data_IF_726337589826
#
_entry.id   IF_726337589826
#
_cell.length_a   1.000
_cell.length_b   1.000
_cell.length_c   1.000
_cell.angle_alpha   90.00
_cell.angle_beta   90.00
_cell.angle_gamma   90.00
#
_symmetry.space_group_name_H-M   'P 1'
#
loop_
_entity.id
_entity.type
_entity.pdbx_description
1 polymer ?
#
# COMPACT_ATOMS: atom_id res chain seq x y z
N UNK A 1 -4.75 3.94 -15.62
CA UNK A 1 -5.95 4.17 -15.26
C UNK A 1 -6.07 5.35 -13.84
N UNK A 2 -5.61 4.39 -12.87
CA UNK A 2 -5.20 5.14 -11.70
C UNK A 2 -4.29 6.51 -11.46
N UNK A 3 -3.71 7.12 -12.45
CA UNK A 3 -3.24 8.25 -12.83
C UNK A 3 -4.19 9.03 -13.08
N UNK A 4 -4.93 8.93 -14.46
CA UNK A 4 -6.48 9.47 -14.61
C UNK A 4 -6.82 9.67 -13.84
N UNK A 5 -7.60 8.56 -12.88
CA UNK A 5 -8.28 8.73 -11.65
C UNK A 5 -7.80 9.87 -10.79
N UNK A 6 -6.63 10.05 -10.38
CA UNK A 6 -6.44 10.46 -8.91
C UNK A 6 -5.18 11.92 -9.53
N UNK A 7 -5.22 12.07 -10.81
CA UNK A 7 -4.57 13.11 -11.36
C UNK A 7 -2.91 13.09 -10.78
N UNK A 8 -2.13 12.04 -10.12
CA UNK A 8 -1.31 12.10 -9.60
C UNK A 8 -0.25 11.01 -10.33
N UNK A 9 0.72 10.92 -10.70
CA UNK A 9 1.74 10.20 -11.07
C UNK A 9 2.04 9.24 -10.15
N UNK A 10 2.16 7.78 -10.29
CA UNK A 10 1.82 6.17 -9.58
C UNK A 10 3.31 6.17 -9.68
N UNK A 11 3.57 5.41 -8.19
CA UNK A 11 5.61 5.78 -7.65
C UNK A 11 6.19 4.51 -8.63
N UNK A 12 6.94 4.21 -8.19
CA UNK A 12 7.95 3.30 -8.68
C UNK A 12 7.27 1.62 -8.65
N UNK A 13 7.27 0.98 -9.33
CA UNK A 13 6.27 -0.44 -9.21
C UNK A 13 7.72 -1.62 -9.63
N UNK A 14 7.63 -2.47 -9.19
CA UNK A 14 8.24 -3.96 -9.71
C UNK A 14 7.33 -4.65 -9.25
N UNK A 15 7.97 -6.46 -9.92
CA UNK A 15 7.67 -7.70 -10.04
C UNK A 15 8.29 -8.38 -8.40
N UNK A 16 7.84 -8.83 -7.65
CA UNK A 16 8.79 -9.71 -6.98
C UNK A 16 8.66 -11.05 -7.64
N UNK A 17 9.20 -11.97 -7.97
CA UNK A 17 9.09 -13.18 -8.92
C UNK A 17 8.22 -14.23 -8.18
N UNK A 18 8.19 -13.83 -7.09
CA UNK A 18 8.03 -14.91 -5.96
C UNK A 18 6.35 -14.61 -5.26
N UNK A 19 5.39 -15.64 -4.38
CA UNK A 19 4.45 -15.35 -3.80
C UNK A 19 5.12 -14.72 -2.56
N UNK A 20 4.42 -13.79 -2.05
CA UNK A 20 4.61 -13.07 -0.82
C UNK A 20 4.14 -13.70 0.17
N UNK A 21 4.41 -14.21 1.55
CA UNK A 21 3.85 -15.08 2.47
C UNK A 21 4.00 -13.74 3.54
N UNK A 22 2.97 -13.40 3.87
CA UNK A 22 3.26 -12.77 5.29
C UNK A 22 3.13 -14.00 6.56
N UNK A 23 3.00 -14.36 7.66
CA UNK A 23 2.82 -14.84 9.01
C UNK A 23 3.79 -14.06 10.30
N UNK A 24 2.79 -13.73 11.21
CA UNK A 24 3.13 -13.77 12.61
C UNK A 24 4.21 -15.16 12.74
N UNK A 25 5.10 -14.76 13.98
CA UNK A 25 5.75 -16.04 14.48
C UNK A 25 4.89 -16.37 15.63
N UNK A 26 3.61 -15.65 16.26
CA UNK A 26 2.69 -15.87 17.12
C UNK A 26 1.23 -16.69 16.97
N UNK A 27 1.26 -17.16 15.12
CA UNK A 27 -0.39 -17.23 14.48
C UNK A 27 -0.26 -18.49 13.79
N UNK A 28 -0.81 -19.28 13.35
CA UNK A 28 -0.62 -20.21 12.61
C UNK A 28 -1.56 -19.56 11.29
N UNK A 29 -1.87 -18.34 11.31
CA UNK A 29 -2.50 -17.75 10.36
C UNK A 29 -1.37 -16.93 9.36
N UNK A 30 -1.07 -17.60 8.16
CA UNK A 30 0.04 -17.51 7.02
C UNK A 30 -1.29 -16.57 5.90
N UNK A 31 -0.70 -15.56 5.85
CA UNK A 31 -1.79 -14.45 4.50
C UNK A 31 -0.99 -14.54 3.36
N UNK A 32 -1.64 -14.37 2.17
CA UNK A 32 -1.01 -14.20 0.93
C UNK A 32 -1.12 -12.55 0.68
N UNK A 33 0.35 -12.31 0.52
CA UNK A 33 0.58 -10.82 0.00
C UNK A 33 0.58 -10.75 -1.55
N UNK A 34 -0.33 -9.67 -2.22
CA UNK A 34 -0.40 -9.57 -2.95
C UNK A 34 0.48 -8.50 -3.96
N UNK A 35 -0.14 -7.20 -2.89
CA UNK A 35 0.92 -5.81 -3.24
C UNK A 35 1.51 -6.15 -1.83
N UNK A 36 2.44 -4.72 -1.79
CA UNK A 36 2.74 -4.12 -0.64
C UNK A 36 3.80 -2.52 -1.05
N UNK A 37 3.42 -2.05 -0.39
CA UNK A 37 3.89 -0.17 -0.48
C UNK A 37 5.16 -0.40 0.37
N UNK A 38 6.35 -0.38 0.11
CA UNK A 38 7.53 -0.30 1.16
C UNK A 38 8.29 1.17 0.82
N UNK A 39 8.76 1.70 1.47
CA UNK A 39 10.18 2.39 1.73
C UNK A 39 11.58 1.81 1.53
N UNK A 40 11.91 2.49 0.44
CA UNK A 40 13.82 1.62 0.43
C UNK A 40 14.50 2.93 0.55
N UNK A 41 15.42 2.72 1.11
CA UNK A 41 16.94 3.68 1.16
C UNK A 41 17.96 3.34 -0.12
N UNK A 42 18.01 4.22 -0.48
CA UNK A 42 18.41 4.14 -2.00
C UNK A 42 19.90 5.19 -1.78
N UNK A 43 20.93 4.99 -1.99
CA UNK A 43 21.89 6.38 -1.73
C UNK A 43 21.58 7.68 -0.60
N UNK A 44 21.14 7.03 0.27
CA UNK A 44 20.42 7.79 1.64
C UNK A 44 19.76 8.21 1.93
N UNK A 45 18.70 8.36 0.20
CA UNK A 45 17.65 8.59 0.06
C UNK A 45 16.30 7.95 -0.12
N UNK A 46 15.39 8.48 0.73
CA UNK A 46 13.91 7.39 1.15
C UNK A 46 13.38 7.42 -0.20
N UNK A 47 12.67 6.34 -1.08
CA UNK A 47 12.17 5.78 -2.11
C UNK A 47 10.66 4.78 -1.35
N UNK A 48 9.96 5.35 -1.96
CA UNK A 48 8.35 4.18 -1.23
C UNK A 48 7.98 4.15 -2.51
N UNK A 49 7.87 2.50 -3.18
CA UNK A 49 7.99 1.58 -4.20
C UNK A 49 6.93 0.80 -3.90
N UNK A 50 5.73 0.44 -4.76
CA UNK A 50 4.99 -0.98 -4.97
C UNK A 50 6.01 -2.10 -5.07
N UNK A 51 5.99 -3.09 -4.44
CA UNK A 51 5.84 -4.33 -5.12
C UNK A 51 4.72 -4.88 -5.31
N UNK A 52 4.33 -5.64 -6.32
CA UNK A 52 3.25 -6.49 -6.50
C UNK A 52 4.26 -7.92 -6.96
N UNK A 53 3.30 -8.49 -6.25
CA UNK A 53 3.54 -10.13 -6.80
C UNK A 53 3.40 -11.07 -8.07
N UNK A 54 4.14 -12.32 -8.34
CA UNK A 54 4.03 -12.80 -9.37
C UNK A 54 2.92 -13.57 -9.90
N UNK A 55 2.55 -13.90 -8.94
CA UNK A 55 0.91 -14.60 -8.72
C UNK A 55 -0.25 -13.73 -8.89
N UNK A 56 -0.26 -12.77 -8.84
CA UNK A 56 -1.02 -11.42 -9.18
C UNK A 56 -1.09 -11.07 -10.53
N UNK A 57 0.19 -10.83 -11.24
CA UNK A 57 0.47 -10.59 -12.70
C UNK A 57 -0.45 -11.83 -13.38
N UNK A 58 -0.15 -13.24 -13.33
CA UNK A 58 -0.35 -14.50 -13.82
C UNK A 58 -2.00 -14.62 -13.75
N UNK A 59 -2.22 -14.42 -12.60
CA UNK A 59 -4.08 -15.10 -12.79
C UNK A 59 -4.72 -13.99 -12.06
N UNK A 60 -4.00 -12.75 -11.94
CA UNK A 60 -4.88 -11.70 -11.59
C UNK A 60 -6.16 -11.02 -12.68
N UNK A 61 -7.48 -10.75 -12.54
CA UNK A 61 -8.21 -10.40 -13.64
C UNK A 61 -8.20 -8.78 -13.52
N UNK A 62 -8.05 -8.22 -14.72
CA UNK A 62 -8.08 -7.03 -14.51
C UNK A 62 -8.62 -5.86 -14.01
N UNK A 63 -9.67 -6.27 -13.20
CA UNK A 63 -10.52 -5.66 -12.23
C UNK A 63 -10.29 -5.51 -10.67
N UNK A 64 -9.68 -7.02 -10.42
CA UNK A 64 -8.57 -7.40 -8.87
C UNK A 64 -7.45 -6.53 -9.03
N UNK A 65 -6.40 -6.56 -9.96
CA UNK A 65 -5.14 -5.72 -10.52
C UNK A 65 -5.53 -4.56 -9.91
N UNK A 66 -6.17 -3.91 -11.02
CA UNK A 66 -6.91 -2.41 -10.83
C UNK A 66 -7.01 -2.09 -9.42
N UNK A 67 -8.19 -3.16 -8.34
CA UNK A 67 -8.32 -2.81 -7.21
C UNK A 67 -7.07 -3.10 -6.11
N UNK A 68 -6.26 -3.64 -6.32
CA UNK A 68 -4.92 -4.11 -5.68
C UNK A 68 -4.40 -2.69 -5.90
N UNK A 69 -3.80 -2.62 -6.46
CA UNK A 69 -2.90 -0.96 -7.08
C UNK A 69 -3.11 0.17 -6.96
N UNK A 70 -4.46 -0.12 -6.81
CA UNK A 70 -5.55 1.63 -6.08
C UNK A 70 -5.57 1.97 -5.08
N UNK A 71 -5.26 0.24 -4.00
CA UNK A 71 -5.92 0.10 -2.61
C UNK A 71 -3.98 0.46 -2.48
N UNK A 72 -3.15 -0.34 -2.78
CA UNK A 72 -1.53 0.34 -2.51
C UNK A 72 -1.37 1.82 -2.92
N UNK A 73 -1.90 2.46 -3.89
CA UNK A 73 -1.80 3.73 -3.97
C UNK A 73 -2.30 4.36 -2.72
N UNK A 74 -3.18 4.23 -2.40
CA UNK A 74 -4.22 4.85 -1.06
C UNK A 74 -3.06 5.01 -0.16
N UNK A 75 -2.19 3.46 0.28
CA UNK A 75 -1.08 3.43 1.29
C UNK A 75 -0.02 4.75 0.92
N UNK A 76 0.41 4.43 -0.28
CA UNK A 76 1.74 5.30 -0.97
C UNK A 76 1.24 6.73 -0.76
N UNK A 77 0.17 7.38 -0.94
CA UNK A 77 -0.20 9.01 -0.43
C UNK A 77 -0.22 9.07 0.71
N UNK A 78 -0.93 8.00 2.10
CA UNK A 78 -0.87 8.02 3.09
C UNK A 78 0.35 8.18 3.42
N UNK A 79 1.46 7.15 3.22
CA UNK A 79 3.27 6.71 3.64
C UNK A 79 3.60 8.49 3.70
N UNK A 80 3.24 9.17 2.41
CA UNK A 80 4.01 10.28 1.56
C UNK A 80 3.71 10.82 2.73
N UNK A 81 2.60 11.69 2.62
CA UNK A 81 1.75 12.61 3.79
C UNK A 81 2.32 11.98 5.30
N UNK A 82 2.60 11.31 5.78
CA UNK A 82 3.48 11.44 7.24
C UNK A 82 4.72 11.31 7.31
N UNK A 83 5.02 11.06 5.83
CA UNK A 83 6.80 11.28 5.98
C UNK A 83 6.94 12.78 5.27
N UNK A 84 6.17 13.56 4.93
CA UNK A 84 6.23 15.14 4.61
C UNK A 84 6.26 16.03 5.48
N UNK A 85 5.59 15.65 6.97
CA UNK A 85 5.11 15.68 8.27
C UNK A 85 6.60 15.81 9.26
N UNK A 86 7.06 17.21 9.28
CA UNK A 86 8.27 17.20 10.43
C UNK A 86 8.05 16.93 11.65
N UNK A 87 6.73 16.33 11.84
CA UNK A 87 6.40 15.49 13.66
C UNK A 87 7.44 14.26 13.66
N UNK A 88 7.90 13.60 12.74
CA UNK A 88 8.76 11.92 12.14
C UNK A 88 9.91 12.15 13.20
N UNK A 89 9.76 13.19 13.88
CA UNK A 89 11.23 13.80 15.17
C UNK A 89 11.15 12.89 16.51
N UNK A 90 10.56 12.07 16.77
CA UNK A 90 10.52 11.34 17.72
C UNK A 90 10.83 10.02 17.77
N UNK A 91 11.99 8.79 18.40
CA UNK A 91 12.33 8.00 18.36
C UNK A 91 10.97 6.97 18.22
N UNK A 92 9.44 7.38 18.34
CA UNK A 92 8.57 6.21 18.62
C UNK A 92 7.27 6.28 17.32
N UNK A 93 8.48 7.07 16.14
CA UNK A 93 7.10 7.06 15.07
C UNK A 93 8.18 6.19 14.22
N UNK A 94 9.93 5.63 14.39
CA UNK A 94 10.33 4.91 13.44
C UNK A 94 9.29 3.14 13.72
N UNK A 95 9.14 2.86 14.57
CA UNK A 95 8.57 1.40 14.82
C UNK A 95 7.43 1.56 14.43
N UNK A 96 6.45 2.54 14.74
CA UNK A 96 5.20 2.42 14.47
C UNK A 96 4.65 3.03 13.52
N UNK A 97 5.61 3.64 12.17
CA UNK A 97 5.17 4.10 10.97
C UNK A 97 4.43 3.38 10.51
N UNK A 98 5.32 2.25 9.87
CA UNK A 98 5.56 1.01 9.13
C UNK A 98 3.65 0.17 9.79
N UNK A 99 3.84 0.12 10.86
CA UNK A 99 2.89 -1.10 11.86
C UNK A 99 1.45 -0.50 10.97
N UNK A 100 1.42 0.96 11.63
CA UNK A 100 0.05 1.64 11.66
C UNK A 100 -0.13 1.34 9.94
N UNK A 101 0.74 1.41 9.22
CA UNK A 101 -0.25 1.94 7.79
C UNK A 101 -0.78 0.31 7.15
N UNK A 102 0.12 -0.75 7.70
CA UNK A 102 -0.77 -1.69 7.45
C UNK A 102 -1.61 -2.79 8.62
N UNK A 103 -1.33 -2.21 9.71
CA UNK A 103 -2.74 -3.15 10.21
C UNK A 103 -4.00 -2.30 11.31
N UNK A 104 -4.55 -0.72 10.57
CA UNK A 104 -5.25 0.01 10.32
C UNK A 104 -6.00 0.62 9.32
N UNK A 105 -6.83 -0.30 9.45
CA UNK A 105 -7.39 0.28 7.84
C UNK A 105 -8.57 1.43 7.93
N UNK A 106 -8.45 1.76 9.58
CA UNK A 106 -9.70 2.85 9.53
C UNK A 106 -8.99 4.24 9.07
N UNK A 107 -7.83 4.35 8.74
CA UNK A 107 -6.90 5.41 9.01
C UNK A 107 -6.42 5.36 7.22
N UNK A 108 -6.87 4.54 6.20
CA UNK A 108 -6.70 4.61 4.85
C UNK A 108 -7.39 5.92 3.98
N UNK A 109 -6.91 6.77 3.41
CA UNK A 109 -7.24 7.68 2.45
C UNK A 109 -9.06 7.16 1.92
N UNK A 110 -10.12 7.75 2.04
CA UNK A 110 -11.18 7.51 1.83
C UNK A 110 -11.17 7.70 -0.40
N UNK A 111 -10.97 6.29 -0.60
CA UNK A 111 -10.80 6.00 -2.25
C UNK A 111 -11.64 7.41 -2.97
N UNK A 112 -12.76 7.88 -2.35
CA UNK A 112 -13.83 9.03 -2.97
C UNK A 112 -13.00 9.95 -2.81
N UNK A 113 -11.79 10.43 -1.86
CA UNK A 113 -11.17 11.57 -2.01
C UNK A 113 -9.94 12.01 -3.21
N UNK A 114 -9.66 10.46 -3.61
CA UNK A 114 -8.13 10.41 -4.33
C UNK A 114 -9.17 10.24 -5.93
N UNK A 115 -9.64 8.83 -6.11
CA UNK A 115 -9.84 8.81 -7.42
C UNK A 115 -11.84 9.53 -7.64
N UNK A 116 -11.28 10.09 -9.24
CA UNK A 116 -12.89 10.43 -9.80
C UNK A 116 -13.60 9.32 -10.38
N UNK A 117 -13.17 8.27 -10.49
CA UNK A 117 -13.71 6.75 -10.93
C UNK A 117 -14.43 5.99 -10.21
N UNK A 118 -15.84 6.02 -10.51
CA UNK A 118 -16.57 5.10 -9.43
C UNK A 118 -16.42 4.05 -9.45
N UNK A 119 -16.10 3.46 -10.98
CA UNK A 119 -16.14 1.64 -11.20
C UNK A 119 -14.50 1.40 -10.68
N UNK A 120 -13.43 2.07 -10.69
CA UNK A 120 -12.32 1.64 -9.74
C UNK A 120 -12.68 1.91 -8.21
N UNK A 121 -13.68 3.25 -7.66
CA UNK A 121 -13.90 2.87 -6.49
C UNK A 121 -14.26 1.85 -5.97
N UNK A 122 -15.90 2.08 -6.94
CA UNK A 122 -16.65 0.07 -6.96
C UNK A 122 -15.38 -1.01 -6.47
N UNK A 123 -14.87 -1.38 -7.47
CA UNK A 123 -13.52 -2.28 -7.15
C UNK A 123 -12.84 -2.48 -5.83
N UNK A 124 -12.46 -1.01 -5.56
CA UNK A 124 -11.18 -1.27 -4.42
C UNK A 124 -12.72 -1.48 -3.23
N UNK A 125 -13.80 -1.13 -3.24
CA UNK A 125 -14.77 -1.34 -1.64
C UNK A 125 -15.31 -3.04 -1.87
N UNK A 126 -15.34 -3.55 -3.16
CA UNK A 126 -15.75 -4.56 -3.52
C UNK A 126 -14.14 -5.69 -3.07
N UNK A 127 -13.77 -5.20 -3.24
CA UNK A 127 -12.42 -6.39 -3.00
C UNK A 127 -11.75 -6.35 -1.46
N UNK A 128 -11.94 -5.25 -1.33
CA UNK A 128 -11.38 -4.38 0.39
C UNK A 128 -12.72 -4.11 0.83
N UNK A 129 -13.33 -5.22 1.50
CA UNK A 129 -14.42 -4.62 2.74
C UNK A 129 -13.89 -4.82 4.06
N UNK A 130 -13.09 -5.36 4.55
CA UNK A 130 -12.40 -5.67 5.44
C UNK A 130 -11.19 -6.61 5.47
N UNK A 131 -10.56 -6.65 4.87
CA UNK A 131 -9.23 -6.65 4.12
C UNK A 131 -9.53 -7.24 2.84
N UNK A 132 -8.30 -7.98 1.81
CA UNK A 132 -8.47 -8.38 0.29
C UNK A 132 -9.00 -9.37 0.25
N UNK A 133 -10.30 -9.82 -0.51
CA UNK A 133 -11.02 -11.41 -0.60
C UNK A 133 -11.52 -11.10 -2.29
N UNK A 134 -10.40 -12.50 -2.88
CA UNK A 134 -10.61 -12.32 -4.07
C UNK A 134 -10.76 -14.07 -4.57
N UNK A 135 -11.34 -15.31 -3.62
CA UNK A 135 -11.83 -16.21 -3.52
C UNK A 135 -11.37 -17.01 -5.19
N UNK A 136 -11.63 -15.97 -6.25
CA UNK A 136 -10.83 -16.98 -7.58
C UNK A 136 -9.43 -17.16 -7.59
N UNK A 137 -8.63 -15.75 -7.56
CA UNK A 137 -7.65 -15.76 -7.53
C UNK A 137 -6.93 -16.44 -6.86
N UNK A 138 -7.35 -16.37 -5.27
CA UNK A 138 -6.58 -17.24 -4.19
C UNK A 138 -6.49 -19.06 -4.47
N UNK A 139 -7.86 -19.69 -4.95
CA UNK A 139 -8.17 -20.81 -5.68
C UNK A 139 -6.89 -21.14 -6.64
N UNK A 140 -6.74 -20.23 -7.70
CA UNK A 140 -5.35 -20.42 -8.85
C UNK A 140 -4.44 -20.18 -8.20
N UNK A 141 -3.85 -19.36 -7.20
CA UNK A 141 -2.79 -18.90 -7.13
C UNK A 141 -2.16 -20.86 -6.01
N UNK A 142 -3.14 -21.08 -5.23
CA UNK A 142 -3.30 -22.34 -4.25
C UNK A 142 -2.66 -23.27 -5.70
N UNK A 143 -3.17 -23.73 -6.28
CA UNK A 143 -3.36 -24.71 -7.34
C UNK A 143 -2.17 -24.59 -8.66
N UNK A 144 -1.90 -23.24 -9.13
CA UNK A 144 -0.93 -23.33 -9.99
C UNK A 144 0.05 -22.69 -9.36
N UNK A 145 0.17 -22.18 -8.09
CA UNK A 145 1.89 -21.68 -7.88
C UNK A 145 1.92 -22.55 -6.66
N UNK A 146 1.40 -22.78 -5.34
CA UNK A 146 1.75 -23.57 -4.13
C UNK A 146 1.95 -24.98 -4.99
N UNK A 147 1.01 -25.52 -5.18
CA UNK A 147 0.96 -27.01 -5.46
C UNK A 147 2.20 -27.33 -6.34
N UNK A 148 2.40 -26.62 -7.21
CA UNK A 148 3.34 -26.39 -8.32
C UNK A 148 4.68 -26.11 -7.88
N UNK A 149 4.94 -25.86 -6.57
CA UNK A 149 6.20 -25.35 -5.82
C UNK A 149 6.73 -24.77 -6.52
N UNK A 150 6.15 -23.49 -6.99
CA UNK A 150 6.59 -22.48 -7.41
C UNK A 150 7.54 -21.36 -6.34
N UNK A 151 7.97 -20.12 -6.89
CA UNK A 151 8.74 -19.56 -5.28
C UNK A 151 8.32 -18.54 -4.60
N UNK A 152 8.30 -19.28 -3.43
CA UNK A 152 7.82 -18.39 -2.10
C UNK A 152 8.77 -17.79 -1.11
N UNK A 153 8.63 -16.38 -0.80
CA UNK A 153 8.95 -15.63 -0.39
C UNK A 153 8.37 -15.40 1.44
N UNK A 154 9.22 -15.59 2.63
CA UNK A 154 8.33 -15.33 3.30
C UNK A 154 8.72 -14.02 4.08
N UNK A 155 7.54 -13.26 4.92
CA UNK A 155 7.99 -12.03 4.75
C UNK A 155 7.53 -12.01 6.57
N UNK A 156 8.52 -11.92 7.52
CA UNK A 156 8.44 -11.28 8.39
C UNK A 156 7.91 -9.89 8.99
N UNK A 157 6.90 -9.66 9.48
CA UNK A 157 6.06 -8.05 9.71
C UNK A 157 7.34 -7.59 10.66
N UNK A 158 7.77 -8.57 11.36
CA UNK A 158 8.41 -7.63 12.93
C UNK A 158 9.64 -7.59 11.94
N UNK A 159 10.54 -7.89 10.76
CA UNK A 159 12.12 -7.69 10.17
C UNK A 159 11.45 -6.63 9.52
N UNK A 160 10.26 -5.79 9.34
CA UNK A 160 10.34 -4.87 8.00
C UNK A 160 10.29 -3.20 8.61
N UNK A 161 10.75 -3.15 9.66
CA UNK A 161 11.01 -2.24 10.21
C UNK A 161 12.14 -1.32 9.64
N UNK A 162 12.12 -0.67 8.45
CA UNK A 162 13.32 0.17 8.27
C UNK A 162 13.66 1.05 9.71
N UNK A 163 14.48 1.35 10.17
CA UNK A 163 15.53 2.45 11.18
C UNK A 163 16.04 3.42 10.09
N UNK A 164 15.11 4.53 10.29
CA UNK A 164 15.44 5.43 9.35
C UNK A 164 16.15 6.59 10.88
N UNK A 165 17.58 7.30 10.10
CA UNK A 165 18.05 8.18 11.22
C UNK A 165 17.89 9.37 10.84
N UNK A 166 17.92 10.58 11.37
CA UNK A 166 17.99 12.16 11.30
C UNK A 166 18.16 12.26 9.94
N UNK A 167 19.54 11.81 9.67
CA UNK A 167 20.21 12.44 8.41
C UNK A 167 19.03 11.88 6.95
N UNK A 168 18.80 10.77 7.35
CA UNK A 168 17.92 10.02 6.20
C UNK A 168 16.70 10.58 6.20
N UNK A 169 16.00 11.39 7.36
CA UNK A 169 14.72 11.70 7.09
C UNK A 169 14.85 13.27 6.66
N UNK A 170 16.06 13.88 6.95
CA UNK A 170 16.35 15.59 6.52
C UNK A 170 16.63 15.21 5.33
N UNK A 171 16.73 14.19 4.17
CA UNK A 171 17.51 14.20 2.90
C UNK A 171 16.43 13.61 2.27
N UNK A 172 14.93 13.73 2.86
CA UNK A 172 14.07 13.43 2.13
C UNK A 172 13.44 14.41 1.30
N UNK A 173 13.70 14.11 -0.62
CA UNK A 173 13.26 14.88 -1.61
C UNK A 173 11.55 14.51 -2.49
N UNK A 174 10.52 15.35 -1.72
CA UNK A 174 9.39 15.15 -2.02
C UNK A 174 8.80 16.22 -2.98
N UNK A 175 8.05 15.70 -4.29
CA UNK A 175 7.71 16.62 -4.84
C UNK A 175 6.61 17.57 -4.90
N UNK A 176 6.97 18.98 -4.67
CA UNK A 176 6.53 20.06 -4.16
C UNK A 176 5.09 20.03 -5.30
N UNK A 177 4.55 18.97 -6.06
CA UNK A 177 3.43 19.65 -7.42
C UNK A 177 2.62 17.60 -6.30
N UNK A 178 2.84 17.20 -5.79
CA UNK A 178 2.62 15.97 -5.10
C UNK A 178 2.24 16.40 -3.87
N UNK A 179 2.74 17.59 -2.99
CA UNK A 179 2.67 18.20 -1.65
C UNK A 179 1.58 18.55 -1.43
N UNK A 180 1.36 19.44 -2.73
CA UNK A 180 0.21 20.48 -3.12
C UNK A 180 -1.39 19.38 -3.22
N UNK A 181 -1.16 18.56 -4.02
CA UNK A 181 -2.10 17.58 -4.43
C UNK A 181 -2.47 16.69 -3.02
N UNK A 182 -1.73 16.30 -2.35
CA UNK A 182 -1.92 15.75 -1.22
C UNK A 182 -2.63 16.55 0.07
N UNK A 183 -2.28 18.00 0.05
CA UNK A 183 -3.47 18.86 1.06
C UNK A 183 -4.49 19.20 0.26
N UNK A 184 -5.11 19.15 -0.91
CA UNK A 184 -6.08 18.75 -1.65
C UNK A 184 -7.41 17.67 -1.32
N UNK A 185 -6.21 16.31 -1.45
CA UNK A 185 -7.07 15.23 -0.78
C UNK A 185 -7.36 15.29 0.49
N UNK A 186 -6.38 15.42 1.62
CA UNK A 186 -6.53 15.84 2.79
C UNK A 186 -7.75 16.35 3.03
N UNK A 187 -8.18 17.54 2.55
CA UNK A 187 -9.58 18.27 2.27
C UNK A 187 -10.68 17.71 2.77
N UNK A 188 -10.27 17.10 0.84
CA UNK A 188 -11.79 16.45 0.87
C UNK A 188 -11.89 15.29 1.92
N UNK A 189 -10.84 14.53 2.47
CA UNK A 189 -11.10 13.20 2.84
C UNK A 189 -11.45 13.89 4.43
N UNK A 190 -11.18 14.81 5.09
CA UNK A 190 -11.64 15.64 5.92
C UNK A 190 -13.34 15.65 6.00
N UNK A 191 -13.54 16.36 4.93
CA UNK A 191 -15.26 16.63 4.42
C UNK A 191 -15.97 15.82 4.24
N UNK A 192 -15.62 14.51 3.51
CA UNK A 192 -16.11 12.85 3.14
C UNK A 192 -16.25 12.25 4.85
N UNK A 193 -15.14 12.39 5.83
CA UNK A 193 -15.45 11.77 7.14
C UNK A 193 -16.32 12.43 8.17
N UNK A 194 -16.36 13.56 8.04
CA UNK A 194 -17.36 14.67 8.72
C UNK A 194 -18.93 14.08 8.45
N UNK A 195 -19.16 14.28 6.88
CA UNK A 195 -20.47 13.71 6.60
C UNK A 195 -20.56 12.02 6.81
N UNK A 196 -20.00 11.33 7.12
CA UNK A 196 -20.21 9.96 7.61
C UNK A 196 -20.82 9.43 9.32
N UNK A 197 -20.74 10.81 9.88
CA UNK A 197 -20.62 11.03 11.33
C UNK A 197 -22.20 11.36 11.74
N UNK A 198 -22.82 11.74 11.09
CA UNK A 198 -23.99 12.81 10.71
C UNK A 198 -24.86 12.03 9.79
#
# INVERSE_FOLDING_TARGET
>A
RIEKASSIKYPTMYVEPSILISGSTNSLDVGILYARTIPLIVHDSIHVVIQISAPLVAYGLKGTIHAILAHEFLHYLELVTRLSKTELLSDEISSNLFENVYSDNTRLLEPRSVFNDNMLISHITKKFPSGFRDYKLEDKVIKFWIEQKLPVSKISLDTNTVKLNAIQLSNIKLDELLLQQLEIIKTKNSKLRKKRLY
#
